data_IF_500328341461
#
_entry.id   IF_500328341461
#
_cell.length_a   1.000
_cell.length_b   1.000
_cell.length_c   1.000
_cell.angle_alpha   90.00
_cell.angle_beta   90.00
_cell.angle_gamma   90.00
#
_symmetry.space_group_name_H-M   'P 1'
#
loop_
_entity.id
_entity.type
_entity.pdbx_description
1 polymer ?
#
# COMPACT_ATOMS: atom_id res chain seq x y z
N UNK A 1 10.76 19.98 0.98
CA UNK A 1 11.48 19.56 0.17
C UNK A 1 12.70 19.85 0.09
N UNK A 2 13.02 21.54 -0.19
CA UNK A 2 14.54 22.30 0.27
C UNK A 2 14.88 21.49 1.66
N UNK A 3 14.26 22.13 2.72
CA UNK A 3 14.43 21.35 3.88
C UNK A 3 14.79 20.14 4.74
N UNK A 4 14.24 19.22 3.70
CA UNK A 4 14.48 17.74 3.95
C UNK A 4 15.97 18.25 3.41
N UNK A 5 16.55 18.05 2.19
CA UNK A 5 17.63 18.25 1.42
C UNK A 5 19.11 18.71 2.46
N UNK A 6 18.11 19.89 2.54
CA UNK A 6 19.29 21.02 3.69
C UNK A 6 19.57 20.10 5.26
N UNK A 7 18.60 19.17 5.83
CA UNK A 7 18.42 18.58 6.39
C UNK A 7 19.46 17.64 6.28
N UNK A 8 19.71 16.45 5.31
CA UNK A 8 20.49 15.25 5.49
C UNK A 8 21.82 15.93 4.96
N UNK A 9 21.91 17.10 4.11
CA UNK A 9 23.47 17.29 4.22
C UNK A 9 23.85 18.02 5.24
N UNK A 10 23.17 18.66 6.42
CA UNK A 10 23.60 18.86 7.74
C UNK A 10 24.00 17.71 8.11
N UNK A 11 23.22 16.89 8.69
CA UNK A 11 23.46 15.46 9.38
C UNK A 11 24.88 14.66 8.64
N UNK A 12 24.40 14.63 7.48
CA UNK A 12 25.98 13.84 6.63
C UNK A 12 27.22 14.89 6.96
N UNK A 13 27.12 16.17 7.39
CA UNK A 13 28.45 16.90 7.67
C UNK A 13 28.95 17.05 8.96
N UNK A 14 27.86 16.54 9.72
CA UNK A 14 27.94 16.69 11.34
C UNK A 14 28.69 15.03 11.65
N UNK A 15 28.17 13.93 10.72
CA UNK A 15 28.60 12.71 10.56
C UNK A 15 30.00 12.40 10.40
N UNK A 16 30.32 13.08 9.42
CA UNK A 16 31.80 13.42 9.08
C UNK A 16 32.64 13.96 9.88
N UNK A 17 32.14 15.32 10.55
CA UNK A 17 32.95 15.56 11.62
C UNK A 17 33.55 15.30 12.50
N UNK A 18 32.02 14.30 12.71
CA UNK A 18 32.18 13.28 14.00
C UNK A 18 33.29 11.90 14.06
N UNK A 19 33.07 11.72 12.84
CA UNK A 19 34.13 10.48 12.35
C UNK A 19 35.71 11.28 12.70
N UNK A 20 35.65 12.31 11.99
CA UNK A 20 37.16 12.75 11.96
C UNK A 20 37.81 13.34 13.03
N UNK A 21 37.19 13.28 14.35
CA UNK A 21 36.93 13.60 15.79
C UNK A 21 37.48 12.23 16.49
N UNK A 22 36.56 11.56 15.74
CA UNK A 22 37.17 10.01 16.68
C UNK A 22 38.59 9.40 15.84
N UNK A 23 39.15 9.53 14.71
CA UNK A 23 39.82 9.42 14.18
C UNK A 23 41.39 10.14 15.04
N UNK A 24 40.87 11.59 14.81
CA UNK A 24 41.82 12.45 15.22
C UNK A 24 42.39 11.92 17.07
N UNK A 25 41.31 11.55 17.75
CA UNK A 25 41.55 11.57 19.52
C UNK A 25 42.59 10.14 19.02
N UNK A 26 42.17 8.77 18.43
CA UNK A 26 42.58 7.70 18.44
C UNK A 26 43.72 7.77 17.95
N UNK A 27 44.18 8.70 17.12
CA UNK A 27 45.77 9.20 16.72
C UNK A 27 46.49 9.41 17.64
N UNK A 28 45.65 10.70 18.45
CA UNK A 28 46.74 11.30 19.30
C UNK A 28 46.86 10.60 20.71
N UNK A 29 45.84 9.53 20.83
CA UNK A 29 46.25 8.39 21.69
C UNK A 29 47.02 7.02 21.72
N UNK A 30 47.79 7.41 19.91
CA UNK A 30 48.34 6.05 20.02
C UNK A 30 47.85 4.51 19.53
N UNK A 31 46.40 4.73 18.98
CA UNK A 31 45.23 3.57 19.24
C UNK A 31 44.99 3.22 20.36
N UNK A 32 45.34 3.84 21.76
CA UNK A 32 45.14 3.59 23.11
C UNK A 32 43.22 3.61 23.19
N UNK A 33 42.61 2.95 23.67
CA UNK A 33 41.57 3.68 24.40
C UNK A 33 41.17 4.50 25.74
N UNK A 34 40.76 5.36 25.10
CA UNK A 34 41.28 6.19 26.35
C UNK A 34 39.43 6.91 26.81
N UNK A 35 39.21 7.74 27.77
CA UNK A 35 37.82 7.82 27.63
C UNK A 35 37.44 9.11 27.01
N UNK A 36 38.33 9.88 26.41
CA UNK A 36 38.10 10.52 25.38
C UNK A 36 37.61 9.99 24.21
N UNK A 37 38.36 9.17 23.37
CA UNK A 37 37.56 8.68 22.05
C UNK A 37 36.50 7.52 22.78
N UNK A 38 36.20 7.34 23.71
CA UNK A 38 35.17 6.46 24.33
C UNK A 38 33.95 7.86 23.86
N UNK A 39 33.88 8.68 24.55
CA UNK A 39 32.83 10.38 24.34
C UNK A 39 32.78 10.44 23.06
N UNK A 40 33.81 10.86 22.22
CA UNK A 40 33.60 10.85 20.64
C UNK A 40 32.95 9.26 19.92
N UNK A 41 33.07 8.66 20.39
CA UNK A 41 32.25 7.21 19.51
C UNK A 41 30.98 7.60 19.79
N UNK A 42 30.89 7.47 21.40
CA UNK A 42 28.96 7.70 21.70
C UNK A 42 28.51 9.05 20.84
N UNK A 43 29.16 10.66 20.36
CA UNK A 43 29.12 10.90 20.07
C UNK A 43 28.66 10.61 18.49
N UNK A 44 29.61 10.19 17.73
CA UNK A 44 29.83 9.47 16.38
C UNK A 44 28.86 8.10 16.49
N UNK A 45 28.31 7.50 16.95
CA UNK A 45 26.58 7.17 17.18
C UNK A 45 25.78 7.67 17.01
N UNK A 46 25.50 8.49 17.97
CA UNK A 46 24.24 9.96 17.66
C UNK A 46 24.74 10.62 16.62
N UNK A 47 25.19 10.66 16.47
CA UNK A 47 25.49 11.73 14.77
C UNK A 47 25.41 10.78 13.46
N UNK A 48 25.53 9.68 13.88
CA UNK A 48 25.19 8.32 12.89
C UNK A 48 24.08 7.90 12.89
N UNK A 49 22.85 7.90 13.72
CA UNK A 49 21.56 7.77 13.77
C UNK A 49 20.95 8.79 13.31
N UNK A 50 21.21 9.65 13.91
CA UNK A 50 20.55 11.20 12.95
C UNK A 50 20.71 11.59 11.39
N UNK A 51 21.71 11.14 10.54
CA UNK A 51 21.97 10.73 9.73
C UNK A 51 20.96 9.53 9.33
N UNK A 52 20.92 8.33 9.22
CA UNK A 52 19.82 7.47 8.99
C UNK A 52 18.89 8.04 9.10
N UNK A 53 18.30 8.50 10.26
CA UNK A 53 16.68 9.01 9.78
C UNK A 53 16.74 9.99 9.01
N UNK A 54 17.54 11.06 8.69
CA UNK A 54 17.77 12.22 7.40
C UNK A 54 17.52 11.31 6.39
N UNK A 55 18.42 10.33 6.31
CA UNK A 55 18.13 9.26 4.52
C UNK A 55 16.82 8.93 5.00
N UNK A 56 16.29 8.16 5.65
CA UNK A 56 14.92 7.67 5.44
C UNK A 56 13.73 8.61 5.22
N UNK A 57 13.85 9.93 5.33
CA UNK A 57 13.63 11.20 5.42
C UNK A 57 13.29 11.46 3.60
N UNK A 58 14.42 11.06 3.08
CA UNK A 58 14.88 11.99 1.98
C UNK A 58 13.99 10.26 0.86
N UNK A 59 14.68 9.38 1.43
CA UNK A 59 13.81 8.29 0.89
C UNK A 59 12.40 8.44 0.36
N UNK A 60 11.83 8.82 1.45
CA UNK A 60 9.79 9.53 1.66
C UNK A 60 9.60 10.56 0.35
N UNK A 61 10.72 11.18 0.86
CA UNK A 61 10.66 12.36 -0.20
C UNK A 61 10.20 11.80 -2.07
N UNK A 62 11.97 10.90 -2.15
CA UNK A 62 11.68 10.71 -3.21
C UNK A 62 10.67 9.83 -3.93
N UNK A 63 9.86 9.02 -3.04
CA UNK A 63 9.09 8.04 -2.99
C UNK A 63 7.60 9.13 -3.44
N UNK A 64 7.44 9.91 -2.31
CA UNK A 64 6.12 11.29 -2.92
C UNK A 64 6.19 12.08 -3.78
N UNK A 65 7.43 12.04 -4.44
CA UNK A 65 7.47 13.08 -5.95
C UNK A 65 6.97 11.73 -6.95
N UNK A 66 7.75 10.59 -6.81
CA UNK A 66 7.66 9.85 -7.48
C UNK A 66 6.02 9.30 -7.74
N UNK A 67 5.63 9.37 -6.53
CA UNK A 67 3.76 8.96 -6.67
C UNK A 67 3.21 10.26 -7.18
N UNK A 68 3.62 11.57 -7.14
CA UNK A 68 3.11 12.62 -7.36
C UNK A 68 3.28 12.46 -9.21
N UNK A 69 4.36 12.67 -9.61
CA UNK A 69 4.62 12.13 -11.33
C UNK A 69 3.41 11.15 -11.72
N UNK A 70 3.68 9.80 -11.05
CA UNK A 70 3.28 9.11 -11.75
C UNK A 70 1.36 8.84 -11.40
N UNK A 71 0.97 9.73 -10.03
CA UNK A 71 -0.63 10.07 -10.09
C UNK A 71 -1.10 11.07 -11.71
N UNK A 72 0.04 12.24 -12.03
CA UNK A 72 -0.26 13.38 -12.71
C UNK A 72 0.26 12.24 -14.29
N UNK A 73 0.31 11.72 -14.31
CA UNK A 73 0.39 10.78 -15.84
C UNK A 73 -0.85 10.06 -16.01
N UNK A 74 -1.45 9.68 -14.92
CA UNK A 74 -3.00 9.18 -15.30
C UNK A 74 -4.06 9.67 -15.21
N UNK A 75 -3.81 10.99 -15.38
CA UNK A 75 -5.15 11.65 -15.30
C UNK A 75 -4.64 12.54 -16.76
N UNK A 76 -3.86 12.37 -17.68
CA UNK A 76 -3.52 12.61 -19.08
C UNK A 76 -4.34 11.96 -20.02
N UNK A 77 -4.14 10.43 -19.96
CA UNK A 77 -4.79 9.06 -20.56
C UNK A 77 -6.53 9.56 -20.53
N UNK A 78 -6.94 9.81 -19.24
CA UNK A 78 -8.32 10.20 -19.20
C UNK A 78 -8.82 11.38 -19.85
N UNK A 79 -8.25 12.17 -19.87
CA UNK A 79 -8.44 14.15 -20.57
C UNK A 79 -7.88 13.69 -21.80
N UNK A 80 -8.24 13.43 -22.99
CA UNK A 80 -8.22 13.70 -24.58
C UNK A 80 -8.53 15.23 -24.29
N UNK A 81 -7.52 16.09 -23.74
CA UNK A 81 -7.57 17.88 -24.26
C UNK A 81 -6.47 18.30 -24.92
N UNK A 82 -6.14 17.53 -26.24
CA UNK A 82 -5.07 18.31 -26.88
C UNK A 82 -4.65 19.96 -26.78
N UNK A 83 -3.28 19.84 -26.77
CA UNK A 83 -2.46 21.05 -27.01
C UNK A 83 -2.87 21.18 -28.40
N UNK A 84 -3.14 22.05 -29.37
CA UNK A 84 -2.86 22.79 -30.52
C UNK A 84 -3.70 23.17 -31.43
N UNK A 85 -4.37 24.51 -31.31
CA UNK A 85 -4.84 24.53 -32.75
C UNK A 85 -6.33 25.46 -32.89
N UNK A 86 -6.17 26.71 -32.88
CA UNK A 86 -7.29 27.85 -33.16
C UNK A 86 -8.87 27.24 -33.97
N UNK A 87 -9.84 27.80 -33.01
CA UNK A 87 -10.57 28.43 -33.59
C UNK A 87 -11.63 27.42 -34.31
N UNK A 88 -12.90 27.13 -34.05
CA UNK A 88 -14.18 26.73 -34.80
C UNK A 88 -15.47 26.52 -33.68
N UNK A 89 -17.06 27.04 -34.27
CA UNK A 89 -17.78 26.87 -33.40
C UNK A 89 -18.76 25.58 -33.30
N UNK A 90 -17.85 24.45 -33.07
CA UNK A 90 -18.92 22.90 -33.10
C UNK A 90 -18.09 22.07 -32.41
N UNK A 91 -18.49 22.71 -30.74
CA UNK A 91 -18.62 21.71 -29.98
C UNK A 91 -19.62 19.82 -30.45
N UNK A 92 -18.94 19.43 -31.07
CA UNK A 92 -19.95 18.11 -30.68
C UNK A 92 -19.25 17.04 -29.97
N UNK A 93 -19.37 18.08 -28.47
CA UNK A 93 -19.32 17.06 -27.47
C UNK A 93 -19.91 15.83 -27.30
N UNK A 94 -18.34 14.77 -27.31
CA UNK A 94 -19.35 13.50 -26.36
C UNK A 94 -19.88 13.61 -24.69
N UNK A 95 -20.92 13.92 -24.76
CA UNK A 95 -21.16 14.18 -23.06
C UNK A 95 -21.01 13.38 -22.36
N UNK A 96 -19.82 13.91 -21.54
CA UNK A 96 -19.61 13.67 -20.00
C UNK A 96 -20.42 12.42 -19.49
N UNK A 97 -20.00 11.31 -19.58
CA UNK A 97 -20.89 10.09 -19.05
C UNK A 97 -20.90 10.17 -17.30
N UNK A 98 -22.23 11.00 -17.39
CA UNK A 98 -22.71 11.06 -16.19
C UNK A 98 -23.06 9.98 -15.33
N UNK A 99 -21.81 10.39 -13.91
CA UNK A 99 -21.73 9.32 -13.00
C UNK A 99 -23.37 8.35 -13.02
N UNK A 100 -24.50 9.00 -13.20
CA UNK A 100 -25.83 8.93 -12.99
C UNK A 100 -25.97 7.52 -14.27
N UNK A 101 -25.46 7.65 -15.17
CA UNK A 101 -25.94 6.97 -16.35
C UNK A 101 -24.63 5.72 -16.17
N UNK A 102 -23.74 5.22 -15.50
CA UNK A 102 -23.12 4.44 -14.91
C UNK A 102 -23.79 3.81 -14.01
N UNK A 103 -24.16 4.41 -12.84
CA UNK A 103 -25.18 3.92 -11.43
C UNK A 103 -26.08 3.25 -12.28
N UNK A 104 -27.31 3.66 -12.92
CA UNK A 104 -28.27 3.15 -13.32
C UNK A 104 -27.79 1.89 -14.46
N UNK A 105 -27.36 2.24 -15.43
CA UNK A 105 -26.30 0.40 -15.82
C UNK A 105 -26.42 -0.65 -14.85
N UNK A 106 -25.38 -0.22 -13.84
CA UNK A 106 -24.80 -1.11 -12.49
C UNK A 106 -25.78 -1.61 -12.04
N UNK A 107 -27.01 -0.56 -11.98
CA UNK A 107 -28.21 -1.43 -11.54
C UNK A 107 -29.35 -2.12 -12.33
N UNK A 108 -29.31 -1.87 -13.70
CA UNK A 108 -30.04 -2.90 -14.65
C UNK A 108 -29.44 -3.81 -14.91
N UNK A 109 -28.13 -4.06 -14.63
CA UNK A 109 -26.97 -5.17 -14.76
C UNK A 109 -27.37 -6.32 -13.86
N UNK A 110 -27.41 -5.48 -12.57
CA UNK A 110 -27.64 -6.24 -11.01
C UNK A 110 -28.90 -6.80 -11.63
N UNK A 111 -30.06 -5.96 -11.52
CA UNK A 111 -31.19 -7.31 -11.69
C UNK A 111 -31.62 -8.11 -13.13
N UNK A 112 -30.78 -7.67 -14.15
CA UNK A 112 -30.71 -8.81 -15.04
C UNK A 112 -29.71 -10.13 -14.50
N UNK A 113 -28.92 -10.03 -13.92
CA UNK A 113 -27.88 -10.94 -13.43
C UNK A 113 -29.16 -11.99 -12.34
N UNK A 114 -29.54 -11.28 -11.40
CA UNK A 114 -30.84 -11.46 -10.65
C UNK A 114 -31.47 -12.66 -11.48
N UNK A 115 -32.21 -12.27 -12.20
CA UNK A 115 -33.07 -12.33 -13.76
C UNK A 115 -32.78 -13.86 -14.42
N UNK A 116 -31.09 -13.99 -14.38
CA UNK A 116 -30.96 -15.25 -14.84
C UNK A 116 -30.04 -16.40 -13.85
N UNK A 117 -30.61 -15.50 -12.67
CA UNK A 117 -29.58 -16.73 -11.61
C UNK A 117 -31.09 -17.25 -11.21
N UNK A 118 -32.11 -16.44 -11.46
CA UNK A 118 -33.84 -16.83 -10.76
C UNK A 118 -34.66 -17.71 -12.03
N UNK A 119 -33.71 -17.32 -13.37
CA UNK A 119 -34.80 -17.96 -14.92
C UNK A 119 -33.89 -19.65 -14.85
N UNK A 120 -33.00 -19.82 -14.59
CA UNK A 120 -32.49 -21.01 -14.70
C UNK A 120 -33.28 -22.16 -14.53
N UNK A 121 -34.79 -21.99 -14.07
CA UNK A 121 -35.02 -23.21 -13.56
C UNK A 121 -36.56 -23.03 -14.65
N UNK A 122 -36.72 -23.57 -15.66
CA UNK A 122 -37.61 -24.37 -16.15
C UNK A 122 -38.65 -23.69 -17.32
N UNK A 123 -38.15 -24.28 -18.91
CA UNK A 123 -39.43 -24.06 -19.52
C UNK A 123 -38.42 -24.88 -20.49
N UNK A 124 -38.47 -26.33 -20.83
CA UNK A 124 -38.57 -26.92 -21.78
C UNK A 124 -39.36 -27.89 -21.74
N UNK A 125 -40.32 -28.85 -22.41
CA UNK A 125 -40.50 -30.10 -22.65
C UNK A 125 -41.73 -30.64 -21.81
N UNK A 126 -43.18 -30.41 -22.43
CA UNK A 126 -43.51 -31.87 -22.76
C UNK A 126 -44.23 -32.90 -21.38
N UNK A 127 -45.45 -33.42 -21.70
CA UNK A 127 -46.16 -34.70 -21.18
C UNK A 127 -45.83 -35.37 -20.14
N UNK A 128 -47.10 -35.68 -19.57
CA UNK A 128 -48.27 -37.14 -18.95
C UNK A 128 -46.95 -37.64 -18.69
N UNK A 129 -47.32 -37.57 -16.70
CA UNK A 129 -47.34 -39.26 -16.09
C UNK A 129 -46.70 -38.83 -14.33
N UNK A 130 -47.74 -39.61 -13.72
CA UNK A 130 -47.34 -39.25 -12.04
C UNK A 130 -46.64 -39.92 -11.33
N UNK A 131 -46.53 -39.91 -9.82
CA UNK A 131 -46.42 -41.02 -9.12
C UNK A 131 -44.96 -40.01 -8.17
N UNK A 132 -46.15 -40.30 -7.03
CA UNK A 132 -45.97 -40.42 -5.60
C UNK A 132 -44.40 -40.52 -4.99
N UNK A 133 -44.52 -40.24 -3.89
CA UNK A 133 -43.23 -40.81 -2.49
C UNK A 133 -42.70 -39.78 -2.20
N UNK A 134 -42.43 -39.54 -0.77
CA UNK A 134 -42.54 -39.69 0.19
C UNK A 134 -41.09 -40.18 0.67
N UNK A 135 -40.37 -39.39 2.11
CA UNK A 135 -39.70 -39.93 3.15
C UNK A 135 -38.10 -38.98 2.79
N UNK A 136 -37.85 -38.37 3.70
CA UNK A 136 -36.97 -38.69 5.08
C UNK A 136 -35.85 -37.92 4.94
N UNK A 137 -35.44 -37.28 6.09
CA UNK A 137 -35.21 -36.68 7.35
C UNK A 137 -34.30 -36.05 8.01
N UNK A 138 -34.94 -35.33 8.86
CA UNK A 138 -33.60 -34.66 10.08
C UNK A 138 -32.82 -33.40 9.91
N UNK A 139 -32.93 -32.87 10.27
CA UNK A 139 -32.61 -31.82 11.14
C UNK A 139 -31.60 -32.35 11.99
N UNK A 140 -31.50 -31.05 13.03
CA UNK A 140 -30.76 -29.60 12.81
C UNK A 140 -29.43 -29.29 13.52
N UNK A 141 -29.30 -27.76 13.51
CA UNK A 141 -28.56 -27.36 14.49
C UNK A 141 -27.00 -27.02 14.66
N UNK A 142 -26.10 -25.88 14.87
CA UNK A 142 -25.04 -25.41 15.27
C UNK A 142 -25.44 -24.86 16.56
N UNK A 143 -24.38 -24.15 17.37
CA UNK A 143 -23.39 -23.14 17.00
C UNK A 143 -22.22 -23.04 17.61
N UNK A 144 -21.24 -22.81 17.17
CA UNK A 144 -20.20 -21.67 18.04
C UNK A 144 -18.76 -22.01 18.16
N UNK A 145 -17.91 -21.43 19.01
CA UNK A 145 -16.26 -21.01 18.80
C UNK A 145 -15.79 -21.21 19.79
N UNK A 146 -14.24 -21.58 19.62
CA UNK A 146 -12.88 -20.84 20.25
C UNK A 146 -12.53 -22.36 19.97
N UNK A 147 -10.76 -22.48 19.63
CA UNK A 147 -10.00 -23.34 19.82
C UNK A 147 -8.15 -22.98 19.47
N UNK A 148 -8.24 -22.31 20.79
CA UNK A 148 -6.45 -21.89 21.39
C UNK A 148 -5.81 -23.29 21.45
N UNK A 149 -5.30 -23.47 20.98
CA UNK A 149 -4.14 -24.90 20.82
C UNK A 149 -2.80 -24.24 20.99
N UNK A 150 -2.59 -24.42 22.40
CA UNK A 150 -0.91 -24.52 22.77
C UNK A 150 -0.22 -25.64 22.79
N UNK A 151 0.17 -26.48 22.25
CA UNK A 151 1.51 -27.26 22.67
C UNK A 151 2.89 -27.40 22.37
N UNK A 152 3.39 -27.10 23.88
CA UNK A 152 4.13 -27.32 24.43
C UNK A 152 5.54 -28.68 23.84
N UNK A 153 6.78 -28.36 24.13
CA UNK A 153 7.44 -28.07 25.51
C UNK A 153 8.95 -28.15 24.91
N UNK A 154 10.00 -27.06 25.92
CA UNK A 154 11.21 -27.18 25.95
C UNK A 154 11.37 -28.19 27.25
N UNK A 155 12.45 -28.89 27.08
CA UNK A 155 13.19 -29.16 28.21
C UNK A 155 14.78 -29.89 27.89
N UNK A 156 15.63 -29.54 28.87
CA UNK A 156 16.82 -29.17 28.69
C UNK A 156 17.53 -29.83 29.75
N UNK A 157 19.01 -30.47 30.04
CA UNK A 157 19.83 -31.27 30.43
C UNK A 157 19.22 -33.15 29.78
N UNK A 158 21.12 -33.30 29.92
CA UNK A 158 22.09 -33.44 30.39
C UNK A 158 23.13 -33.73 29.24
#
# INVERSE_FOLDING_TARGET
MESTIESLNAAYQDFISAATTVLELRHSSGGEDTPATATALEVFKQRWELFRVACDQAEELVESVRQRIGSECLVDEATGAGAGGASGPGSQGIPPISAVRLEQMSKAVRWLVIELQHGSGGAAGGVAGGGVGHGGGAHPHGPGPTGFDARFTEDGAQ
#
